data_IF_081708767486
#
_entry.id   IF_081708767486
#
_cell.length_a   1.000
_cell.length_b   1.000
_cell.length_c   1.000
_cell.angle_alpha   90.00
_cell.angle_beta   90.00
_cell.angle_gamma   90.00
#
_symmetry.space_group_name_H-M   'P 1'
#
loop_
_entity.id
_entity.type
_entity.pdbx_description
1 polymer ?
#
# COMPACT_ATOMS: atom_id res chain seq x y z
N UNK A 1 31.51 -3.21 -15.75
CA UNK A 1 30.55 -3.09 -16.14
C UNK A 1 30.44 -1.77 -17.24
N UNK A 2 30.27 -1.93 -18.64
CA UNK A 2 30.14 -0.77 -19.12
C UNK A 2 28.76 -0.81 -20.10
N UNK A 3 28.00 -1.14 -19.28
CA UNK A 3 26.27 -0.75 -19.68
C UNK A 3 25.80 -0.40 -18.61
N UNK A 4 24.83 0.51 -18.71
CA UNK A 4 23.57 0.96 -17.51
C UNK A 4 22.81 -0.23 -17.53
N UNK A 5 23.23 -0.40 -15.95
CA UNK A 5 22.09 -1.94 -15.41
C UNK A 5 21.55 -1.88 -14.27
N UNK A 6 20.13 -2.34 -14.29
CA UNK A 6 19.15 -1.98 -13.07
C UNK A 6 19.27 -3.57 -12.53
N UNK A 7 19.79 -3.50 -10.86
CA UNK A 7 19.44 -4.37 -10.02
C UNK A 7 18.44 -4.35 -9.40
N UNK A 8 17.63 -5.43 -9.06
CA UNK A 8 16.22 -5.78 -7.98
C UNK A 8 16.69 -6.34 -6.89
N UNK A 9 16.64 -6.52 -5.53
CA UNK A 9 16.85 -6.93 -4.33
C UNK A 9 15.99 -7.12 -4.24
N UNK A 10 15.06 -8.35 -3.43
CA UNK A 10 13.82 -8.68 -2.88
C UNK A 10 14.27 -9.06 -1.50
N UNK A 11 13.88 -7.95 -0.14
CA UNK A 11 13.95 -8.60 0.89
C UNK A 11 15.74 -8.71 1.43
N UNK A 12 15.94 -7.39 1.29
CA UNK A 12 17.79 -7.81 1.21
C UNK A 12 18.13 -7.83 2.93
N UNK A 13 17.50 -7.70 4.12
CA UNK A 13 17.94 -7.61 5.10
C UNK A 13 18.00 -9.66 5.34
N UNK A 14 17.75 -9.91 5.04
CA UNK A 14 18.15 -11.68 5.10
C UNK A 14 19.10 -12.42 5.29
N UNK A 15 20.09 -11.52 4.06
CA UNK A 15 21.73 -11.55 4.15
C UNK A 15 21.93 -10.41 5.40
N UNK A 16 22.90 -11.00 6.86
CA UNK A 16 23.84 -10.05 7.38
C UNK A 16 24.21 -8.86 7.01
N UNK A 17 25.39 -9.36 5.85
CA UNK A 17 26.28 -8.18 4.99
C UNK A 17 25.64 -7.29 4.19
N UNK A 18 24.51 -7.46 4.02
CA UNK A 18 23.70 -6.57 3.22
C UNK A 18 23.82 -5.41 2.50
N UNK A 19 24.03 -4.35 3.45
CA UNK A 19 24.71 -3.19 3.88
C UNK A 19 26.04 -2.90 2.99
N UNK A 20 26.95 -3.70 3.65
CA UNK A 20 28.61 -3.77 2.90
C UNK A 20 28.25 -3.88 1.25
N UNK A 21 27.38 -4.94 0.96
CA UNK A 21 27.52 -5.41 -0.13
C UNK A 21 27.12 -4.51 -1.04
N UNK A 22 25.68 -3.91 -0.90
CA UNK A 22 24.95 -2.76 -1.29
C UNK A 22 26.10 -1.42 -1.75
N UNK A 23 26.94 -1.07 -0.54
CA UNK A 23 27.81 -0.11 -0.44
C UNK A 23 29.25 -0.21 -1.36
N UNK A 24 29.33 -1.79 -1.50
CA UNK A 24 30.49 -1.92 -2.44
C UNK A 24 30.19 -2.09 -3.72
N UNK A 25 28.72 -2.61 -4.24
CA UNK A 25 28.62 -2.58 -5.87
C UNK A 25 28.11 -1.18 -5.93
N UNK A 26 27.37 -0.33 -5.43
CA UNK A 26 27.58 0.94 -5.81
C UNK A 26 28.75 1.71 -5.80
N UNK A 27 29.89 1.69 -5.00
CA UNK A 27 30.98 2.51 -5.36
C UNK A 27 31.71 2.00 -6.26
N UNK A 28 31.90 0.72 -6.99
CA UNK A 28 32.52 -0.07 -8.08
C UNK A 28 32.08 0.06 -9.14
N UNK A 29 30.50 1.01 -9.51
CA UNK A 29 29.99 1.16 -10.44
C UNK A 29 29.05 2.26 -10.59
N UNK A 30 29.78 3.22 -11.45
CA UNK A 30 29.09 3.92 -11.74
C UNK A 30 27.74 3.71 -12.59
N UNK A 31 27.79 2.79 -12.75
CA UNK A 31 26.31 2.46 -13.93
C UNK A 31 25.41 1.47 -13.90
N UNK A 32 25.36 1.63 -12.11
CA UNK A 32 24.46 0.49 -11.68
C UNK A 32 23.10 1.27 -10.55
N UNK A 33 22.17 1.52 -11.01
CA UNK A 33 20.82 1.51 -10.00
C UNK A 33 20.36 0.43 -9.66
N UNK A 34 20.29 0.89 -8.50
CA UNK A 34 20.09 -0.33 -7.26
C UNK A 34 18.68 0.11 -7.05
N UNK A 35 17.69 -1.32 -6.85
CA UNK A 35 16.58 -1.13 -6.58
C UNK A 35 16.32 -2.02 -5.07
N UNK A 36 15.77 -2.22 -3.95
CA UNK A 36 16.20 -2.56 -2.68
C UNK A 36 14.59 -2.73 -1.99
N UNK A 37 14.38 -3.84 -1.64
CA UNK A 37 12.85 -4.46 -0.96
C UNK A 37 13.12 -4.36 0.48
N UNK A 38 12.50 -4.15 1.65
CA UNK A 38 12.66 -4.78 2.34
C UNK A 38 11.20 -4.46 3.49
N UNK A 39 11.65 -5.07 4.41
CA UNK A 39 10.75 -5.23 5.80
C UNK A 39 11.46 -3.95 6.91
N UNK A 40 9.56 -3.24 7.45
CA UNK A 40 10.49 -2.02 7.81
C UNK A 40 11.12 -2.32 9.24
N UNK A 41 12.01 -3.76 9.72
CA UNK A 41 13.09 -3.71 10.39
C UNK A 41 14.08 -3.28 10.07
N UNK A 42 14.47 -3.01 8.58
CA UNK A 42 15.93 -2.41 8.29
C UNK A 42 16.16 -1.56 8.77
N UNK A 43 15.26 -0.18 9.04
CA UNK A 43 15.55 0.99 9.51
C UNK A 43 16.16 1.01 11.24
N UNK A 44 15.97 -0.63 11.87
CA UNK A 44 16.43 -0.54 12.90
C UNK A 44 18.00 -1.14 12.94
N UNK A 45 17.70 -1.82 11.77
CA UNK A 45 19.27 -2.46 11.62
C UNK A 45 20.33 -1.46 11.10
N UNK A 46 20.62 -0.45 11.31
CA UNK A 46 21.01 1.04 10.41
C UNK A 46 22.41 0.76 10.42
N UNK A 47 23.12 0.73 9.24
CA UNK A 47 24.38 0.63 8.75
C UNK A 47 24.43 1.93 8.50
N UNK A 48 24.94 3.14 8.72
CA UNK A 48 25.02 4.82 8.95
C UNK A 48 25.28 5.14 7.42
N UNK A 49 26.52 3.98 6.55
CA UNK A 49 27.10 4.60 5.24
C UNK A 49 26.17 4.38 4.34
N UNK A 50 24.85 3.46 4.33
CA UNK A 50 23.88 2.72 3.46
C UNK A 50 23.22 3.66 3.23
N UNK A 51 22.59 4.47 4.47
CA UNK A 51 21.01 4.68 4.78
C UNK A 51 21.70 6.39 3.83
N UNK A 52 22.56 6.71 4.41
CA UNK A 52 22.61 8.54 4.22
C UNK A 52 22.75 8.15 2.84
N UNK A 53 23.17 7.49 2.10
CA UNK A 53 22.73 7.48 0.16
C UNK A 53 21.72 6.70 -0.68
N UNK A 54 21.20 6.02 0.21
CA UNK A 54 19.88 5.47 -0.66
C UNK A 54 18.94 6.45 -0.37
N UNK A 55 17.86 6.60 -1.51
CA UNK A 55 16.70 7.26 -1.54
C UNK A 55 15.96 6.52 -0.56
N UNK A 56 15.25 6.19 0.26
CA UNK A 56 14.25 5.47 0.71
C UNK A 56 12.82 5.93 1.02
N UNK A 57 12.01 5.38 0.51
CA UNK A 57 10.50 5.37 0.18
C UNK A 57 9.60 4.46 1.31
N UNK A 58 8.97 5.04 2.32
CA UNK A 58 8.14 4.22 3.17
C UNK A 58 6.91 3.51 2.51
N UNK A 59 6.98 2.49 2.25
CA UNK A 59 5.89 1.81 1.82
C UNK A 59 4.46 1.95 2.77
N UNK A 60 3.40 2.45 2.92
CA UNK A 60 2.60 1.65 3.96
C UNK A 60 1.33 0.65 3.84
N UNK A 61 0.85 0.32 4.38
CA UNK A 61 -0.14 -0.05 4.21
C UNK A 61 -1.29 0.11 3.45
N UNK A 62 -1.80 -0.45 2.27
CA UNK A 62 -2.81 0.02 1.75
C UNK A 62 -4.19 0.43 2.35
N UNK A 63 -4.92 2.25 2.77
CA UNK A 63 -6.21 2.61 3.20
C UNK A 63 -6.69 1.35 2.42
N UNK A 64 -8.35 1.43 3.41
CA UNK A 64 -9.54 0.84 2.85
C UNK A 64 -9.83 0.90 1.69
N UNK A 65 -9.61 2.19 0.86
CA UNK A 65 -10.53 2.10 -0.11
C UNK A 65 -9.38 1.94 -1.54
N UNK A 66 -8.35 1.79 -1.06
CA UNK A 66 -7.10 1.93 -2.23
C UNK A 66 -7.28 -0.07 -2.10
N UNK A 67 -7.36 -0.65 -1.05
CA UNK A 67 -7.82 -1.99 -0.62
C UNK A 67 -9.21 -2.70 -1.75
N UNK A 68 -10.16 -1.67 -1.68
CA UNK A 68 -11.15 -2.03 -2.37
C UNK A 68 -10.75 -1.96 -3.79
N UNK A 69 -10.04 -0.91 -4.24
CA UNK A 69 -10.07 -0.76 -5.49
C UNK A 69 -8.87 -1.90 -6.01
N UNK A 70 -7.81 -2.06 -5.63
CA UNK A 70 -6.86 -3.39 -5.78
C UNK A 70 -7.37 -4.36 -5.86
N UNK A 71 -8.40 -4.76 -4.91
CA UNK A 71 -8.51 -6.77 -4.35
C UNK A 71 -9.51 -6.82 -5.49
N UNK A 72 -11.23 -5.54 -5.64
CA UNK A 72 -12.19 -5.73 -5.92
C UNK A 72 -12.51 -4.76 -7.32
N UNK A 73 -11.59 -4.01 -7.77
CA UNK A 73 -12.25 -3.15 -8.46
C UNK A 73 -13.10 -2.22 -8.54
N UNK A 74 -13.41 -2.35 -6.89
CA UNK A 74 -14.23 -0.92 -6.41
C UNK A 74 -13.91 0.29 -6.16
N UNK A 75 -14.40 1.42 -7.07
CA UNK A 75 -14.13 2.76 -6.73
C UNK A 75 -14.78 3.51 -5.99
N UNK A 76 -14.36 4.37 -5.23
CA UNK A 76 -15.52 5.11 -4.27
C UNK A 76 -15.68 6.31 -5.49
N UNK A 77 -16.60 7.01 -4.52
CA UNK A 77 -17.34 8.21 -5.59
C UNK A 77 -16.45 9.37 -4.86
N UNK A 78 -16.00 10.16 -6.25
CA UNK A 78 -15.69 11.08 -6.28
C UNK A 78 -15.41 12.32 -5.49
N UNK A 79 -14.78 12.46 -4.56
CA UNK A 79 -15.12 13.72 -3.98
C UNK A 79 -15.80 13.12 -2.28
N UNK A 80 -16.08 12.07 -2.51
CA UNK A 80 -17.00 11.28 -0.67
C UNK A 80 -15.94 11.50 -0.21
N UNK A 81 -14.46 11.18 -0.09
CA UNK A 81 -13.42 11.40 1.05
C UNK A 81 -13.40 12.21 1.75
N UNK A 82 -13.54 13.63 0.64
CA UNK A 82 -13.08 14.73 1.00
C UNK A 82 -13.96 15.36 1.26
N UNK A 83 -15.45 15.12 1.04
CA UNK A 83 -16.82 15.55 1.64
C UNK A 83 -17.09 14.88 3.01
N UNK A 84 -16.60 13.97 3.66
CA UNK A 84 -16.67 13.18 5.26
C UNK A 84 -15.51 13.67 6.07
N UNK A 85 -14.09 13.92 4.97
CA UNK A 85 -13.37 14.92 6.06
C UNK A 85 -13.51 16.23 6.21
N UNK A 86 -14.76 17.12 5.17
CA UNK A 86 -15.17 18.45 5.66
C UNK A 86 -15.91 18.38 7.09
N UNK A 87 -16.91 17.33 6.65
CA UNK A 87 -18.35 16.87 7.39
C UNK A 87 -17.46 16.34 9.14
N UNK A 88 -16.72 16.01 9.06
CA UNK A 88 -15.79 15.74 10.24
C UNK A 88 -15.13 17.04 10.92
N UNK A 89 -13.93 17.36 10.31
CA UNK A 89 -12.93 18.23 10.54
C UNK A 89 -13.43 19.45 10.30
N UNK A 90 -13.89 20.00 9.83
CA UNK A 90 -15.06 21.38 9.46
C UNK A 90 -16.12 21.84 10.02
N UNK A 91 -16.87 21.55 10.80
CA UNK A 91 -17.98 20.79 11.93
C UNK A 91 -17.60 21.59 13.05
N UNK A 92 -18.65 23.17 13.62
CA UNK A 92 -18.40 23.72 14.28
C UNK A 92 -19.10 22.80 16.20
N UNK A 93 -19.92 22.29 15.49
CA UNK A 93 -20.62 21.43 16.70
C UNK A 93 -20.62 19.44 16.06
N UNK A 94 -20.87 18.72 17.13
CA UNK A 94 -20.97 17.49 16.87
C UNK A 94 -22.61 17.36 15.90
N UNK A 95 -23.22 17.84 16.18
CA UNK A 95 -24.67 18.36 15.58
C UNK A 95 -24.45 18.11 14.26
N UNK A 96 -23.69 19.27 14.11
CA UNK A 96 -23.62 19.88 12.60
C UNK A 96 -23.01 19.18 11.56
N UNK A 97 -21.79 18.10 12.46
CA UNK A 97 -21.40 17.13 12.32
C UNK A 97 -21.99 15.60 11.42
N UNK A 98 -23.03 15.70 12.67
CA UNK A 98 -24.04 14.28 12.69
C UNK A 98 -24.93 15.06 10.78
N UNK A 99 -25.12 15.84 10.82
CA UNK A 99 -25.75 16.44 10.14
C UNK A 99 -25.55 16.32 8.48
N UNK A 100 -24.54 17.09 8.33
CA UNK A 100 -23.56 16.60 7.40
C UNK A 100 -23.16 15.15 6.62
N UNK A 101 -22.54 14.10 7.73
CA UNK A 101 -22.32 13.08 7.61
C UNK A 101 -23.88 12.21 7.13
N UNK A 102 -24.83 12.52 7.98
CA UNK A 102 -26.08 11.74 7.74
C UNK A 102 -26.84 12.31 5.99
N UNK A 103 -26.20 13.44 5.20
CA UNK A 103 -26.64 14.21 4.17
C UNK A 103 -25.46 13.19 3.42
N UNK A 104 -23.99 12.63 3.45
CA UNK A 104 -23.39 11.99 2.75
C UNK A 104 -24.00 10.87 2.77
N UNK A 105 -24.82 10.08 3.69
CA UNK A 105 -24.60 8.25 4.32
C UNK A 105 -25.27 8.05 2.53
N UNK A 106 -25.85 8.31 1.79
CA UNK A 106 -27.14 7.74 0.55
C UNK A 106 -25.18 7.08 -0.41
N UNK A 107 -24.44 8.04 -0.49
CA UNK A 107 -23.74 8.22 -1.07
C UNK A 107 -22.50 7.10 -0.56
N UNK A 108 -22.37 7.35 0.87
CA UNK A 108 -21.44 5.53 1.55
C UNK A 108 -22.10 4.82 1.31
N UNK A 109 -23.65 4.33 1.30
CA UNK A 109 -24.00 3.32 1.69
C UNK A 109 -24.07 2.76 -0.28
N UNK A 110 -24.24 3.46 -0.91
CA UNK A 110 -24.00 3.01 -2.70
C UNK A 110 -22.47 2.61 -2.46
N UNK A 111 -21.28 3.43 -1.84
CA UNK A 111 -20.21 2.49 -2.13
C UNK A 111 -19.73 1.09 -1.39
N UNK A 112 -20.56 0.99 -0.30
CA UNK A 112 -20.46 0.00 0.53
C UNK A 112 -20.97 -1.55 -0.23
N UNK A 113 -22.41 -1.03 -0.64
CA UNK A 113 -23.85 -1.92 -1.49
C UNK A 113 -22.24 -2.39 -2.72
N UNK A 114 -21.62 -1.44 -3.43
CA UNK A 114 -20.77 -2.72 -4.36
C UNK A 114 -19.70 -3.30 -3.62
N UNK A 115 -19.00 -3.15 -2.95
CA UNK A 115 -17.85 -4.13 -1.90
C UNK A 115 -18.47 -5.02 -1.65
N UNK A 116 -20.34 -5.20 -0.68
CA UNK A 116 -20.76 -6.02 -0.36
C UNK A 116 -20.60 -7.21 -1.22
N UNK A 117 -21.16 -6.43 -2.73
CA UNK A 117 -21.14 -7.88 -3.80
C UNK A 117 -20.33 -8.09 -4.39
N UNK A 118 -19.11 -7.42 -4.42
CA UNK A 118 -17.37 -7.93 -5.02
C UNK A 118 -17.42 -8.65 -4.00
N UNK A 119 -17.03 -8.57 -2.75
CA UNK A 119 -17.24 -9.79 -1.46
C UNK A 119 -17.58 -10.69 -1.73
N UNK A 120 -19.21 -10.90 -1.58
CA UNK A 120 -19.60 -11.98 -1.97
C UNK A 120 -19.61 -12.86 -3.03
N UNK A 121 -19.05 -12.15 -3.93
CA UNK A 121 -18.61 -12.88 -5.83
C UNK A 121 -17.41 -13.65 -5.15
N UNK A 122 -16.32 -13.20 -4.64
CA UNK A 122 -15.09 -13.54 -4.61
C UNK A 122 -15.07 -14.39 -3.30
N UNK A 123 -15.54 -14.65 -2.08
CA UNK A 123 -16.25 -15.67 -1.22
C UNK A 123 -16.87 -17.05 -1.83
N UNK A 124 -17.69 -16.53 -2.70
CA UNK A 124 -18.43 -17.49 -3.57
C UNK A 124 -17.77 -18.87 -4.48
N UNK A 125 -16.78 -17.52 -5.46
CA UNK A 125 -15.77 -18.64 -5.66
C UNK A 125 -14.85 -19.24 -5.28
N UNK A 126 -14.29 -18.79 -4.53
CA UNK A 126 -13.00 -18.82 -3.71
C UNK A 126 -13.58 -20.80 -2.93
N UNK A 127 -15.33 -20.58 -2.51
CA UNK A 127 -15.48 -21.89 -2.07
C UNK A 127 -16.07 -23.19 -2.92
N UNK A 128 -16.54 -22.73 -4.76
CA UNK A 128 -16.42 -23.62 -5.36
C UNK A 128 -14.82 -23.87 -5.27
N UNK A 129 -14.07 -23.33 -5.95
CA UNK A 129 -12.52 -23.16 -6.59
C UNK A 129 -12.01 -24.66 -5.30
N UNK A 130 -12.26 -24.33 -3.97
CA UNK A 130 -11.54 -25.54 -3.02
C UNK A 130 -12.48 -26.74 -2.97
N UNK A 131 -13.82 -26.39 -3.04
CA UNK A 131 -14.73 -28.05 -3.20
C UNK A 131 -14.49 -28.40 -4.92
N UNK A 132 -13.53 -27.88 -5.41
CA UNK A 132 -13.37 -29.00 -6.53
C UNK A 132 -11.74 -29.23 -6.47
N UNK A 133 -10.86 -28.97 -5.35
CA UNK A 133 -9.85 -29.88 -5.29
C UNK A 133 -9.72 -30.42 -4.22
N UNK A 134 -10.73 -30.25 -3.39
CA UNK A 134 -11.06 -31.43 -1.92
C UNK A 134 -11.42 -32.79 -2.36
N UNK A 135 -11.57 -33.32 -3.85
CA UNK A 135 -11.92 -34.79 -4.15
C UNK A 135 -10.36 -35.18 -4.65
#
# INVERSE_FOLDING_TARGET
MDKPTFLFLDEVQEDEQWADVLFSLHERSRRLFIFCSGSSAIYLKNNANVVRRANIEPLYPLNYTEYQMLRFNVTPEPGLKQSLKKAVFESESADQARRRIAALMPSVRKYLSKVDTATFTVKWWLRIFVSHFEK
#
